data_IF_113396454530
#
_entry.id   IF_113396454530
#
_cell.length_a   1.000
_cell.length_b   1.000
_cell.length_c   1.000
_cell.angle_alpha   90.00
_cell.angle_beta   90.00
_cell.angle_gamma   90.00
#
_symmetry.space_group_name_H-M   'P 1'
#
loop_
_entity.id
_entity.type
_entity.pdbx_description
1 polymer ?
#
# COMPACT_ATOMS: atom_id res chain seq x y z
N UNK A 1 -21.91 -7.70 6.14
CA UNK A 1 -20.57 -8.46 6.80
C UNK A 1 -19.88 -7.51 7.58
N UNK A 2 -20.23 -8.25 8.98
CA UNK A 2 -19.66 -7.70 9.79
C UNK A 2 -17.98 -8.16 9.91
N UNK A 3 -16.78 -7.05 9.88
CA UNK A 3 -15.27 -7.25 9.98
C UNK A 3 -14.95 -7.50 11.36
N UNK A 4 -14.14 -8.57 11.37
CA UNK A 4 -13.92 -9.08 12.92
C UNK A 4 -12.11 -8.44 13.03
N UNK A 5 -12.40 -7.43 14.01
CA UNK A 5 -11.44 -7.03 14.73
C UNK A 5 -10.25 -7.85 15.32
N UNK A 6 -8.84 -8.28 15.05
CA UNK A 6 -7.88 -8.90 15.42
C UNK A 6 -7.53 -8.46 16.86
N UNK A 7 -7.39 -9.49 17.60
CA UNK A 7 -6.82 -9.22 18.77
C UNK A 7 -5.04 -8.40 18.84
N UNK A 8 -4.24 -8.78 17.90
CA UNK A 8 -3.70 -8.50 17.10
C UNK A 8 -3.06 -8.05 15.52
N UNK A 9 -2.67 -6.48 15.50
CA UNK A 9 -2.48 -6.80 14.01
C UNK A 9 -0.63 -7.36 13.63
N UNK A 10 0.11 -7.38 14.90
CA UNK A 10 1.48 -7.96 14.31
C UNK A 10 1.40 -9.58 13.63
N UNK A 11 0.38 -9.79 13.63
CA UNK A 11 0.55 -11.73 13.79
C UNK A 11 -0.84 -11.95 12.18
N UNK A 12 -0.82 -10.57 11.33
CA UNK A 12 -1.45 -10.81 9.94
C UNK A 12 -1.08 -11.47 9.42
N UNK A 13 -1.39 -12.53 8.43
CA UNK A 13 -1.05 -13.68 7.75
C UNK A 13 -0.46 -12.88 6.30
N UNK A 14 -0.08 -11.50 6.10
CA UNK A 14 0.45 -10.71 5.27
C UNK A 14 1.50 -10.82 4.28
N UNK A 15 1.56 -11.03 2.86
CA UNK A 15 2.81 -11.26 2.01
C UNK A 15 3.74 -9.90 2.05
N UNK A 16 2.99 -8.90 1.41
CA UNK A 16 3.79 -7.93 0.90
C UNK A 16 3.61 -6.70 1.98
N UNK A 17 2.84 -6.62 3.00
CA UNK A 17 2.85 -5.44 4.20
C UNK A 17 3.36 -6.06 5.18
N UNK A 18 3.92 -5.55 6.46
CA UNK A 18 3.90 -5.93 7.88
C UNK A 18 3.72 -5.10 8.58
N UNK A 19 2.50 -5.49 9.80
CA UNK A 19 2.02 -3.74 10.67
C UNK A 19 2.39 -4.84 11.89
N UNK A 20 3.24 -3.62 12.97
CA UNK A 20 3.93 -3.83 14.32
C UNK A 20 2.89 -2.64 15.20
N UNK A 21 2.96 -2.74 16.44
CA UNK A 21 2.29 -2.41 17.41
C UNK A 21 3.21 -1.13 18.01
N UNK A 22 3.37 -0.02 18.23
CA UNK A 22 4.13 0.96 19.04
C UNK A 22 4.03 1.11 20.23
N UNK A 23 4.95 0.75 21.06
CA UNK A 23 6.26 0.01 21.05
C UNK A 23 5.80 -1.46 20.30
N UNK A 24 7.07 -1.92 19.89
CA UNK A 24 6.90 -3.02 19.02
C UNK A 24 6.61 -4.35 19.56
N UNK A 25 7.18 -4.31 21.54
CA UNK A 25 6.81 -5.76 22.16
C UNK A 25 5.31 -5.40 22.71
N UNK A 26 4.55 -4.60 22.26
CA UNK A 26 2.88 -4.93 22.66
C UNK A 26 2.09 -5.94 22.30
N UNK A 27 1.64 -6.42 23.75
CA UNK A 27 1.08 -7.79 23.21
C UNK A 27 -0.39 -7.35 22.62
N UNK A 28 -0.99 -5.81 22.62
CA UNK A 28 -2.52 -5.41 22.18
C UNK A 28 -1.70 -3.78 21.65
N UNK A 29 -2.85 -3.90 20.16
CA UNK A 29 -2.49 -2.80 19.56
C UNK A 29 -3.12 -1.50 20.63
N UNK A 30 -1.70 -0.42 20.53
CA UNK A 30 -1.78 0.31 20.84
C UNK A 30 -2.42 1.66 19.81
N UNK A 31 -2.59 2.96 19.89
CA UNK A 31 -2.86 4.17 19.04
C UNK A 31 -2.04 4.24 18.06
N UNK A 32 -1.38 3.71 18.11
CA UNK A 32 -0.52 3.74 16.48
C UNK A 32 0.11 2.17 16.94
N UNK A 33 -0.35 2.45 14.75
CA UNK A 33 0.44 1.38 13.80
C UNK A 33 1.65 1.90 13.21
N UNK A 34 2.35 0.91 13.13
CA UNK A 34 3.61 0.94 11.98
C UNK A 34 3.41 -0.17 10.79
N UNK A 35 2.87 0.43 10.06
CA UNK A 35 2.62 -0.48 8.49
C UNK A 35 3.99 -0.31 7.64
N UNK A 36 4.91 -1.37 7.84
CA UNK A 36 5.74 -1.19 6.66
C UNK A 36 5.51 -2.37 5.39
N UNK A 37 5.66 -1.41 4.03
CA UNK A 37 6.02 -2.16 3.35
C UNK A 37 7.26 -3.19 2.75
N UNK A 38 6.91 -4.45 2.56
CA UNK A 38 7.33 -5.81 2.80
C UNK A 38 8.36 -5.78 1.53
N UNK A 39 9.03 -5.47 0.61
CA UNK A 39 9.65 -6.08 -0.57
C UNK A 39 11.31 -5.24 -0.76
N UNK A 40 11.81 -5.56 0.07
CA UNK A 40 13.20 -4.89 0.26
C UNK A 40 13.92 -4.67 -0.99
N UNK A 41 13.83 -6.34 -1.29
CA UNK A 41 14.39 -6.19 -2.61
C UNK A 41 13.89 -5.95 -4.03
N UNK A 42 12.87 -5.23 -4.56
CA UNK A 42 11.96 -4.81 -5.40
C UNK A 42 11.69 -3.35 -4.86
N UNK A 43 12.68 -2.85 -3.88
CA UNK A 43 12.61 -1.14 -3.68
C UNK A 43 10.90 -1.10 -2.94
N UNK A 44 10.55 -2.25 -2.29
CA UNK A 44 8.88 -2.08 -2.21
C UNK A 44 7.67 -1.54 -3.06
N UNK A 45 8.04 -2.38 -4.62
CA UNK A 45 7.60 -1.80 -5.26
C UNK A 45 5.97 -2.68 -5.01
N UNK A 46 5.19 -1.88 -5.54
CA UNK A 46 3.62 -1.81 -5.57
C UNK A 46 2.85 -3.11 -6.43
N UNK A 47 2.17 -4.33 -5.77
CA UNK A 47 1.64 -5.29 -6.37
C UNK A 47 -0.15 -5.35 -6.02
N UNK A 48 -0.57 -5.67 -7.17
CA UNK A 48 -1.95 -6.00 -6.46
C UNK A 48 -2.25 -6.91 -5.27
N UNK A 49 -1.50 -7.57 -5.09
CA UNK A 49 -1.46 -7.97 -3.60
C UNK A 49 -1.23 -7.17 -2.23
N UNK A 50 -0.18 -6.55 -2.63
CA UNK A 50 0.18 -5.96 -1.47
C UNK A 50 -1.28 -4.59 -1.57
N UNK A 51 -1.53 -4.22 -2.65
CA UNK A 51 -3.67 -3.15 -2.73
C UNK A 51 -4.11 -4.24 -1.68
N UNK A 52 -4.59 -5.50 -1.89
CA UNK A 52 -5.58 -6.35 -1.37
C UNK A 52 -5.24 -6.16 -0.18
N UNK A 53 -3.80 -6.62 0.57
CA UNK A 53 -3.81 -6.52 2.01
C UNK A 53 -3.81 -5.00 2.29
N UNK A 54 -3.60 -4.31 1.62
CA UNK A 54 -3.39 -2.79 2.22
C UNK A 54 -5.18 -2.43 2.63
N UNK A 55 -6.15 -2.57 1.47
CA UNK A 55 -7.68 -2.31 1.65
C UNK A 55 -7.97 -3.78 3.11
N UNK A 56 -7.65 -4.53 3.21
CA UNK A 56 -8.34 -5.26 4.18
C UNK A 56 -7.59 -5.20 5.52
N UNK A 57 -6.43 -4.72 5.65
CA UNK A 57 -6.11 -4.04 6.74
C UNK A 57 -6.45 -2.87 7.17
N UNK A 58 -6.89 -1.72 6.21
CA UNK A 58 -7.67 -0.14 6.25
C UNK A 58 -8.70 -0.30 6.50
N UNK A 59 -9.64 -1.33 6.00
CA UNK A 59 -11.20 -1.64 6.33
C UNK A 59 -11.36 -2.17 7.79
N UNK A 60 -10.26 -3.26 8.40
CA UNK A 60 -10.19 -3.62 9.75
C UNK A 60 -9.83 -2.51 10.61
N UNK A 61 -8.94 -1.42 10.21
CA UNK A 61 -8.75 -0.74 11.13
C UNK A 61 -9.83 0.69 11.61
N UNK A 62 -10.67 0.42 10.36
CA UNK A 62 -11.66 1.62 10.35
C UNK A 62 -12.13 1.74 11.83
N UNK A 63 -12.76 0.21 11.64
CA UNK A 63 -13.47 -0.24 12.64
C UNK A 63 -13.32 -0.62 13.78
N UNK A 64 -12.04 -0.46 14.35
CA UNK A 64 -11.40 -0.64 15.77
C UNK A 64 -10.34 0.72 16.37
N UNK A 65 -11.43 1.30 17.18
CA UNK A 65 -11.55 2.31 18.04
C UNK A 65 -10.46 2.13 18.71
N UNK A 66 -9.48 1.36 18.78
CA UNK A 66 -8.06 1.39 19.46
C UNK A 66 -7.34 2.14 18.59
N UNK A 67 -7.27 1.93 17.48
CA UNK A 67 -6.07 2.80 16.43
C UNK A 67 -6.75 4.21 16.04
N UNK A 68 -5.64 5.39 16.45
CA UNK A 68 -5.93 6.37 16.09
C UNK A 68 -4.69 7.06 14.99
N UNK A 69 -3.68 6.18 14.52
CA UNK A 69 -2.86 7.23 13.65
C UNK A 69 -2.42 5.26 12.98
N UNK A 70 -1.61 5.60 12.10
CA UNK A 70 -1.11 4.43 11.21
C UNK A 70 0.08 5.43 10.43
N UNK A 71 1.54 4.93 10.64
CA UNK A 71 2.55 5.46 10.28
C UNK A 71 2.54 4.62 8.73
N UNK A 72 3.15 4.53 7.77
CA UNK A 72 3.37 3.91 6.41
C UNK A 72 4.81 4.05 6.69
N UNK A 73 5.79 3.13 6.21
CA UNK A 73 6.82 3.30 5.52
C UNK A 73 7.65 2.19 4.89
N UNK A 74 8.87 2.07 4.04
CA UNK A 74 9.00 1.41 3.23
C UNK A 74 10.13 0.70 4.33
N UNK A 75 10.49 -0.89 4.05
CA UNK A 75 11.46 -2.15 4.47
C UNK A 75 12.92 -1.56 3.85
N UNK A 76 13.55 -1.32 4.28
CA UNK A 76 15.16 -0.99 3.75
C UNK A 76 15.23 0.34 3.26
N UNK A 77 15.94 0.15 2.11
CA UNK A 77 16.43 2.09 1.90
C UNK A 77 15.61 3.13 1.46
N UNK A 78 14.42 2.61 0.66
CA UNK A 78 13.33 3.36 -0.16
C UNK A 78 11.93 3.14 0.70
N UNK A 79 11.15 4.24 0.41
CA UNK A 79 9.81 3.90 0.97
C UNK A 79 8.78 3.01 -0.12
N UNK A 80 9.02 3.21 -1.22
CA UNK A 80 8.17 2.83 -2.41
C UNK A 80 8.85 2.93 -3.96
N UNK A 81 9.06 2.40 -4.59
CA UNK A 81 9.31 2.81 -6.43
C UNK A 81 8.06 2.75 -7.12
N UNK A 82 6.97 3.09 -6.60
CA UNK A 82 5.87 2.80 -7.33
C UNK A 82 5.15 1.50 -7.99
N UNK A 83 4.57 1.79 -8.61
CA UNK A 83 4.56 0.22 -9.89
C UNK A 83 5.21 -0.71 -9.65
N UNK A 84 5.13 -1.50 -9.45
CA UNK A 84 5.76 -3.13 -9.57
C UNK A 84 5.65 -3.48 -11.16
N UNK A 85 6.63 -2.80 -12.05
CA UNK A 85 6.77 -3.02 -14.08
C UNK A 85 6.87 -4.15 -14.48
N UNK A 86 7.19 -5.50 -13.52
CA UNK A 86 7.63 -6.59 -14.02
C UNK A 86 6.07 -7.84 -13.70
N UNK A 87 5.22 -7.18 -12.76
CA UNK A 87 4.28 -7.52 -12.44
C UNK A 87 2.96 -6.86 -13.12
N UNK A 88 3.10 -5.72 -13.62
CA UNK A 88 2.24 -4.40 -13.84
C UNK A 88 1.06 -4.61 -13.16
N UNK A 89 0.08 -3.74 -13.80
CA UNK A 89 -1.52 -3.80 -12.85
C UNK A 89 -2.46 -4.51 -14.21
N UNK A 90 -3.89 -4.97 -13.29
CA UNK A 90 -4.63 -5.07 -14.02
C UNK A 90 -5.34 -4.06 -14.93
N UNK A 91 -5.46 -4.36 -16.28
CA UNK A 91 -5.90 -2.65 -16.78
C UNK A 91 -6.96 -2.56 -16.61
N UNK A 92 -7.15 -0.91 -15.84
CA UNK A 92 -8.40 -0.69 -15.06
C UNK A 92 -9.29 -0.30 -16.08
N UNK A 93 -10.83 -1.15 -16.18
CA UNK A 93 -12.09 -0.79 -16.82
C UNK A 93 -12.26 0.05 -16.74
N UNK A 94 -11.72 1.42 -15.86
CA UNK A 94 -12.17 2.81 -15.89
C UNK A 94 -11.16 3.30 -17.19
N UNK A 95 -11.93 3.58 -17.89
CA UNK A 95 -11.84 4.54 -18.86
C UNK A 95 -10.65 5.11 -19.61
N UNK A 96 -10.36 4.30 -20.78
CA UNK A 96 -9.29 4.66 -21.76
C UNK A 96 -8.89 6.02 -21.78
N UNK A 97 -7.33 6.33 -20.90
CA UNK A 97 -6.37 7.27 -20.96
C UNK A 97 -5.74 7.42 -22.55
N UNK A 98 -6.09 7.73 -23.81
CA UNK A 98 -5.60 8.15 -25.17
C UNK A 98 -4.12 8.63 -24.54
N UNK A 99 -3.32 8.01 -24.83
CA UNK A 99 -1.83 8.57 -24.83
C UNK A 99 -2.08 9.86 -25.81
N UNK A 100 -1.87 11.01 -25.34
CA UNK A 100 -1.63 11.80 -26.56
C UNK A 100 -0.12 12.07 -26.93
N UNK A 101 0.16 11.76 -27.98
CA UNK A 101 1.37 11.83 -28.74
C UNK A 101 1.18 13.33 -28.84
N UNK A 102 2.27 13.66 -28.27
CA UNK A 102 3.11 14.97 -28.73
C UNK A 102 3.18 14.85 -30.19
N UNK A 103 2.86 15.86 -31.21
CA UNK A 103 3.47 15.77 -32.36
C UNK A 103 2.85 17.40 -32.82
N UNK A 104 3.02 18.55 -32.06
CA UNK A 104 2.23 19.42 -32.98
C UNK A 104 3.62 19.79 -33.94
N UNK A 105 3.58 19.68 -34.54
CA UNK A 105 5.04 20.04 -35.71
C UNK A 105 4.26 21.66 -36.30
N UNK A 106 3.63 22.18 -35.61
CA UNK A 106 3.30 23.72 -35.90
C UNK A 106 4.35 24.21 -36.45
N UNK A 107 3.84 24.20 -38.69
CA UNK A 107 4.27 25.05 -39.35
C UNK A 107 5.03 26.31 -38.96
N UNK A 108 6.52 26.73 -38.93
CA UNK A 108 6.71 28.05 -38.96
C UNK A 108 6.02 28.91 -40.29
N UNK A 109 5.59 29.94 -40.04
CA UNK A 109 5.03 30.21 -41.56
C UNK A 109 5.66 31.79 -41.15
N UNK A 110 6.77 32.53 -42.30
CA UNK A 110 7.57 33.51 -41.79
C UNK A 110 6.12 34.59 -42.30
#
# INVERSE_FOLDING_TARGET
MSIQVPSSYSALPTQHIKVDHVPADSAKPTPILLLTLNRPNKLNAFTGTMAEELVSFFNTVDVDDRVKVIVVTGAGRAFCAGADLEIGFPKSTAGGGQRRNEGDDGEHRD
#
